data_IF_411834818058
#
_entry.id   IF_411834818058
#
_cell.length_a   1.000
_cell.length_b   1.000
_cell.length_c   1.000
_cell.angle_alpha   90.00
_cell.angle_beta   90.00
_cell.angle_gamma   90.00
#
_symmetry.space_group_name_H-M   'P 1'
#
loop_
_entity.id
_entity.type
_entity.pdbx_description
1 polymer ?
#
# COMPACT_ATOMS: atom_id res chain seq x y z
N UNK A 1 -28.32 23.46 11.05
CA UNK A 1 -26.89 24.11 11.13
C UNK A 1 -25.96 22.78 11.38
N UNK A 2 -25.19 21.72 11.17
CA UNK A 2 -24.58 20.76 11.05
C UNK A 2 -23.22 21.28 11.33
N UNK A 3 -22.69 20.37 12.34
CA UNK A 3 -21.16 20.77 12.48
C UNK A 3 -20.27 19.58 11.02
N UNK A 4 -19.66 20.37 10.76
CA UNK A 4 -18.49 19.94 9.67
C UNK A 4 -17.27 18.74 10.39
N UNK A 5 -18.17 17.46 10.25
CA UNK A 5 -16.99 16.35 10.94
C UNK A 5 -15.42 16.72 10.42
N UNK A 6 -14.63 17.56 11.59
CA UNK A 6 -13.32 17.31 11.24
C UNK A 6 -13.02 16.04 9.92
N UNK A 7 -12.08 15.97 9.06
CA UNK A 7 -11.51 15.10 8.07
C UNK A 7 -10.62 14.52 9.34
N UNK A 8 -10.89 13.04 9.79
CA UNK A 8 -9.89 12.69 10.37
C UNK A 8 -9.02 12.76 9.83
N UNK A 9 -7.01 12.88 10.39
CA UNK A 9 -6.13 13.42 9.96
C UNK A 9 -5.29 11.29 10.29
N UNK A 10 -6.10 10.51 8.99
CA UNK A 10 -5.29 9.28 8.96
C UNK A 10 -4.39 9.09 8.64
N UNK A 11 -3.33 9.33 8.87
CA UNK A 11 -2.06 9.59 8.36
C UNK A 11 -2.40 7.97 7.05
N UNK A 12 -1.77 8.44 5.61
CA UNK A 12 -1.87 7.96 4.49
C UNK A 12 -1.05 6.61 4.29
N UNK A 13 -0.68 6.41 5.59
CA UNK A 13 0.56 5.08 5.58
C UNK A 13 0.48 4.96 7.16
N UNK A 14 0.35 3.26 7.15
CA UNK A 14 0.32 3.26 8.63
C UNK A 14 1.75 2.05 8.75
N UNK A 15 2.59 2.29 9.69
CA UNK A 15 3.01 0.80 10.07
C UNK A 15 2.16 -0.22 10.89
N UNK A 16 2.74 -1.40 10.76
CA UNK A 16 1.90 -2.55 11.26
C UNK A 16 2.69 -3.63 12.21
N UNK A 17 4.44 -3.18 12.21
CA UNK A 17 5.59 -3.91 12.91
C UNK A 17 6.84 -3.22 12.77
N UNK A 18 7.63 -3.25 13.89
CA UNK A 18 8.63 -2.26 14.23
C UNK A 18 8.57 -0.68 13.97
N UNK A 19 9.63 0.41 13.50
CA UNK A 19 9.43 1.87 13.58
C UNK A 19 10.41 1.98 12.14
N UNK A 20 9.60 2.79 11.95
CA UNK A 20 10.40 3.27 10.21
C UNK A 20 11.31 4.37 10.61
N UNK A 21 12.36 3.83 10.16
CA UNK A 21 13.21 5.69 9.66
C UNK A 21 13.03 6.28 8.82
N UNK A 22 13.07 7.82 8.99
CA UNK A 22 12.96 8.75 8.73
C UNK A 22 12.97 8.57 7.01
N UNK A 23 14.34 7.94 6.94
CA UNK A 23 15.04 7.45 5.73
C UNK A 23 14.07 6.78 4.57
N UNK A 24 13.64 5.80 4.92
CA UNK A 24 12.91 4.49 4.53
C UNK A 24 11.68 5.21 4.72
N UNK A 25 10.88 6.52 5.33
CA UNK A 25 9.27 6.98 4.73
C UNK A 25 9.44 7.43 3.90
N UNK A 26 10.93 8.51 3.64
CA UNK A 26 11.44 9.49 2.43
C UNK A 26 10.96 8.42 1.41
N UNK A 27 11.79 7.28 1.25
CA UNK A 27 12.54 6.73 0.41
C UNK A 27 10.89 6.20 -0.52
N UNK A 28 9.47 5.53 0.45
CA UNK A 28 8.22 5.41 0.28
C UNK A 28 7.50 6.35 -0.13
N UNK A 29 7.88 7.73 0.15
CA UNK A 29 7.38 8.99 -0.50
C UNK A 29 7.78 9.09 -1.79
N UNK A 30 8.86 9.24 -1.60
CA UNK A 30 9.58 9.32 -3.35
C UNK A 30 8.56 8.31 -4.29
N UNK A 31 8.99 6.91 -4.31
CA UNK A 31 8.17 5.53 -4.44
C UNK A 31 6.76 6.24 -5.18
N UNK A 32 6.08 6.33 -4.40
CA UNK A 32 4.62 6.54 -4.76
C UNK A 32 4.46 7.67 -5.39
N UNK A 33 5.04 8.74 -5.09
CA UNK A 33 5.09 9.76 -5.90
C UNK A 33 5.26 9.96 -7.47
N UNK A 34 6.53 8.87 -7.28
CA UNK A 34 7.33 8.36 -9.08
C UNK A 34 5.87 7.38 -9.37
N UNK A 35 5.42 6.62 -9.15
CA UNK A 35 4.59 5.46 -9.48
C UNK A 35 3.15 6.79 -9.60
N UNK A 36 2.92 7.71 -9.11
CA UNK A 36 1.76 8.61 -9.26
C UNK A 36 2.06 9.23 -10.78
N UNK A 37 3.10 9.90 -10.89
CA UNK A 37 3.28 10.53 -11.88
C UNK A 37 3.10 10.03 -12.95
N UNK A 38 3.74 8.70 -13.34
CA UNK A 38 3.27 7.29 -14.54
C UNK A 38 2.34 6.92 -14.74
N UNK A 39 1.19 7.35 -13.48
CA UNK A 39 -0.27 7.21 -13.44
C UNK A 39 -0.92 8.03 -14.61
N UNK A 40 -0.40 9.25 -14.52
CA UNK A 40 -1.18 10.39 -15.46
C UNK A 40 -1.17 10.40 -16.64
N UNK A 41 -0.16 9.25 -17.29
CA UNK A 41 0.46 9.31 -18.81
C UNK A 41 -0.85 8.31 -19.92
N UNK A 42 -2.10 8.52 -19.08
CA UNK A 42 -2.69 7.61 -20.07
C UNK A 42 -2.97 6.26 -19.85
N UNK A 43 -2.28 5.50 -18.74
CA UNK A 43 -3.21 4.77 -18.05
C UNK A 43 -4.62 4.49 -17.37
N UNK A 44 -5.42 3.76 -18.17
CA UNK A 44 -6.69 3.75 -17.50
C UNK A 44 -6.71 2.97 -16.02
N UNK A 45 -7.11 3.63 -14.84
CA UNK A 45 -7.16 3.23 -13.97
C UNK A 45 -7.77 2.07 -13.89
N UNK A 46 -6.74 0.96 -13.68
CA UNK A 46 -6.93 0.01 -13.28
C UNK A 46 -8.25 -0.09 -12.28
N UNK A 47 -9.10 -0.54 -11.33
CA UNK A 47 -9.80 -0.34 -10.68
C UNK A 47 -9.28 -1.05 -9.87
N UNK A 48 -8.37 -1.21 -8.80
CA UNK A 48 -8.01 -1.94 -7.86
C UNK A 48 -8.72 -2.96 -7.93
N UNK A 49 -8.78 -4.35 -8.24
CA UNK A 49 -9.45 -5.37 -8.29
C UNK A 49 -9.00 -5.76 -6.79
N UNK A 50 -10.05 -6.18 -6.15
CA UNK A 50 -9.66 -6.53 -4.33
C UNK A 50 -8.91 -7.47 -4.35
N UNK A 51 -7.53 -7.57 -4.58
CA UNK A 51 -6.53 -8.80 -4.58
C UNK A 51 -5.01 -8.66 -3.92
N UNK A 52 -5.27 -8.97 -2.86
CA UNK A 52 -3.95 -9.96 -2.06
C UNK A 52 -4.25 -9.98 -0.79
N UNK A 53 -4.73 -9.49 0.22
CA UNK A 53 -5.11 -9.57 1.41
C UNK A 53 -5.52 -10.68 1.98
N UNK A 54 -6.11 -11.78 1.33
CA UNK A 54 -6.51 -13.15 1.50
C UNK A 54 -4.92 -13.84 1.92
N UNK A 55 -5.22 -14.41 3.54
CA UNK A 55 -3.93 -15.13 3.88
C UNK A 55 -4.18 -16.55 2.87
N UNK A 56 -3.12 -16.61 2.32
CA UNK A 56 -2.80 -17.87 1.34
C UNK A 56 -2.38 -18.96 3.18
N UNK A 57 -3.47 -20.35 2.79
CA UNK A 57 -3.36 -21.29 4.21
C UNK A 57 -1.53 -21.38 4.54
N UNK A 58 -1.18 -21.48 5.47
CA UNK A 58 0.55 -21.71 5.58
C UNK A 58 0.77 -23.28 4.57
N UNK A 59 1.65 -22.75 3.23
CA UNK A 59 2.09 -24.05 2.81
C UNK A 59 3.54 -24.15 3.36
N UNK A 60 3.90 -25.41 4.04
CA UNK A 60 5.40 -26.06 4.16
C UNK A 60 6.42 -25.75 3.66
N UNK A 61 7.87 -25.52 3.66
CA UNK A 61 8.68 -24.65 2.82
C UNK A 61 9.08 -25.88 1.84
N UNK A 62 8.85 -27.41 2.10
CA UNK A 62 8.89 -28.01 0.63
C UNK A 62 7.91 -28.22 -0.48
N UNK A 63 7.06 -27.36 -0.12
CA UNK A 63 6.24 -27.36 -1.41
C UNK A 63 6.86 -26.50 -2.69
N UNK A 64 7.56 -25.92 -2.98
CA UNK A 64 8.23 -25.55 -4.29
C UNK A 64 8.91 -25.95 -4.94
N UNK A 65 9.79 -27.15 -4.82
CA UNK A 65 10.68 -28.10 -5.02
C UNK A 65 10.06 -29.04 -5.85
N UNK A 66 8.55 -29.28 -6.31
CA UNK A 66 8.08 -29.79 -7.19
C UNK A 66 6.99 -29.28 -8.22
N UNK A 67 7.30 -28.69 -9.10
CA UNK A 67 6.73 -27.94 -10.13
C UNK A 67 7.65 -27.30 -11.14
#
# INVERSE_FOLDING_TARGET
>A
MSPTSPASLTAPIRVEKGEATDEELAAIAVLLLSRSALAGAGSEVASPGTTSWRPHAFHAPHSWQRS
#
